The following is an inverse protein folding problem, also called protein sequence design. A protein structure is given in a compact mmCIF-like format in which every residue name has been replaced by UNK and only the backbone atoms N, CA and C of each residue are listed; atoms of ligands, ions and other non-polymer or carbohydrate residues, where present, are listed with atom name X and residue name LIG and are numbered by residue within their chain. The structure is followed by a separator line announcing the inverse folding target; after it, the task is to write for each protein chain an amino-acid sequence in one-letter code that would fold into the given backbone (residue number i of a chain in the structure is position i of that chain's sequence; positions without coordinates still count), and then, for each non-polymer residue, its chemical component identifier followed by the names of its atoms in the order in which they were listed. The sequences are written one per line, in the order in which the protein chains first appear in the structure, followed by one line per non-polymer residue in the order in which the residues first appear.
data_IF_845305317985
#
_entry.id   IF_845305317985
#
_cell.length_a   1.000
_cell.length_b   1.000
_cell.length_c   1.000
_cell.angle_alpha   90.00
_cell.angle_beta   90.00
_cell.angle_gamma   90.00
#
_symmetry.space_group_name_H-M   'P 1'
#
loop_
_entity.id
_entity.type
_entity.pdbx_description
1 polymer ?
#
# COMPACT_ATOMS: atom_id res chain seq x y z
N UNK A 1 8.24 13.87 0.16
CA UNK A 1 8.19 13.36 -0.85
C UNK A 1 9.45 12.31 -0.92
N UNK A 2 10.85 12.70 -0.57
CA UNK A 2 11.51 11.78 -0.50
C UNK A 2 11.48 10.48 0.86
N UNK A 3 10.98 10.66 1.73
CA UNK A 3 10.29 9.61 2.60
C UNK A 3 9.49 9.10 2.09
N UNK A 4 8.60 9.12 1.28
CA UNK A 4 7.51 7.88 0.95
C UNK A 4 8.45 7.12 0.08
N UNK A 5 8.97 8.11 -1.12
CA UNK A 5 9.86 6.87 -1.62
C UNK A 5 10.17 5.51 -1.07
N UNK A 6 11.21 6.22 -0.05
CA UNK A 6 12.00 5.53 0.82
C UNK A 6 11.28 4.37 1.04
N UNK A 7 9.91 4.86 1.99
CA UNK A 7 8.63 3.99 2.86
C UNK A 7 8.18 2.91 1.54
N UNK A 8 7.79 3.68 0.55
CA UNK A 8 7.27 2.39 -0.50
C UNK A 8 8.37 1.20 -1.20
N UNK A 9 9.43 1.88 -1.11
CA UNK A 9 10.85 0.68 -1.49
C UNK A 9 10.72 -0.29 -0.56
N UNK A 10 10.80 0.06 0.73
CA UNK A 10 10.69 -0.84 2.18
C UNK A 10 9.70 -1.50 2.02
N UNK A 11 8.86 -0.74 1.37
CA UNK A 11 6.99 -1.87 1.45
C UNK A 11 6.97 -2.73 0.69
N UNK A 12 7.51 -2.58 -0.63
CA UNK A 12 7.59 -3.26 -2.12
C UNK A 12 8.92 -4.86 -1.48
N UNK A 13 9.78 -4.36 -0.80
CA UNK A 13 11.05 -5.60 -0.67
C UNK A 13 10.24 -6.09 1.12
N UNK A 14 9.38 -5.60 1.98
CA UNK A 14 9.06 -6.02 3.16
C UNK A 14 7.60 -7.32 2.26
N UNK A 15 6.77 -6.71 1.43
CA UNK A 15 5.77 -7.57 0.14
C UNK A 15 6.85 -8.33 -0.17
N UNK A 16 7.74 -8.71 -0.95
CA UNK A 16 8.64 -9.98 -1.44
C UNK A 16 9.26 -10.68 -0.39
N UNK A 17 9.75 -10.11 1.15
CA UNK A 17 9.94 -10.88 2.41
C UNK A 17 8.45 -11.82 2.83
N UNK A 18 7.25 -11.24 2.97
CA UNK A 18 6.33 -12.06 3.20
C UNK A 18 6.27 -13.24 2.15
N UNK A 19 6.31 -13.31 1.14
CA UNK A 19 5.77 -13.98 -0.21
C UNK A 19 6.67 -14.94 -0.21
N UNK A 20 8.13 -14.50 0.04
CA UNK A 20 9.29 -15.88 0.36
C UNK A 20 9.31 -16.14 1.32
N UNK A 21 8.57 -15.96 2.99
CA UNK A 21 8.53 -16.25 4.48
C UNK A 21 7.27 -17.63 4.08
N UNK A 22 6.29 -17.05 3.21
CA UNK A 22 5.52 -18.27 3.01
C UNK A 22 6.35 -19.49 2.34
N UNK A 23 6.64 -19.07 1.02
CA UNK A 23 7.07 -20.10 0.39
C UNK A 23 7.86 -20.97 0.67
N UNK A 24 8.94 -20.44 1.12
CA UNK A 24 10.15 -20.86 1.30
C UNK A 24 10.70 -21.21 3.08
N UNK A 25 9.60 -21.19 3.96
CA UNK A 25 9.86 -21.00 5.20
C UNK A 25 11.46 -20.56 5.89
N UNK A 26 11.65 -19.32 5.41
CA UNK A 26 12.83 -18.80 5.59
C UNK A 26 12.89 -18.17 7.11
N UNK A 27 11.71 -17.70 7.62
CA UNK A 27 11.55 -17.60 9.35
C UNK A 27 10.30 -18.71 9.90
N UNK A 28 10.70 -19.89 9.82
CA UNK A 28 9.48 -20.65 10.87
C UNK A 28 9.04 -20.38 12.12
N UNK A 29 10.08 -19.96 13.00
CA UNK A 29 9.79 -20.22 14.42
C UNK A 29 8.79 -18.49 14.55
N UNK A 30 9.20 -17.63 13.60
CA UNK A 30 8.41 -16.61 14.08
C UNK A 30 7.49 -15.70 12.61
N UNK A 31 7.36 -16.66 12.04
CA UNK A 31 6.57 -16.62 10.87
C UNK A 31 5.41 -15.34 10.76
N UNK A 32 4.52 -15.52 12.04
CA UNK A 32 3.46 -14.79 11.69
C UNK A 32 4.14 -13.10 12.13
N UNK A 33 5.03 -13.29 13.18
CA UNK A 33 5.82 -11.98 13.52
C UNK A 33 6.37 -11.25 12.27
N UNK A 34 6.85 -11.63 11.50
CA UNK A 34 7.71 -11.10 10.22
C UNK A 34 6.22 -10.07 9.58
N UNK A 35 5.27 -11.07 9.01
CA UNK A 35 4.15 -10.72 8.95
C UNK A 35 3.33 -9.27 9.34
N UNK A 36 3.57 -9.90 10.36
CA UNK A 36 2.49 -8.64 11.58
C UNK A 36 3.57 -7.06 11.25
N UNK A 37 4.66 -7.41 11.30
CA UNK A 37 6.02 -6.11 11.38
C UNK A 37 5.84 -5.58 9.78
N UNK A 38 6.17 -6.26 8.81
CA UNK A 38 5.96 -6.09 7.59
C UNK A 38 4.17 -5.17 7.34
N UNK A 39 3.09 -5.46 7.49
CA UNK A 39 1.86 -4.82 7.81
C UNK A 39 1.95 -3.80 7.96
N UNK A 40 2.71 -3.35 9.65
CA UNK A 40 2.43 -2.45 9.89
C UNK A 40 3.63 -1.56 9.41
N UNK A 41 4.90 -1.43 8.71
CA UNK A 41 5.61 -0.62 8.00
C UNK A 41 4.86 -0.57 6.69
N UNK A 42 4.24 -1.55 6.15
CA UNK A 42 3.08 -1.39 4.96
C UNK A 42 2.10 -0.01 5.28
N UNK A 43 1.30 -0.45 6.21
CA UNK A 43 -0.12 0.60 6.56
C UNK A 43 0.61 2.36 6.73
N UNK A 44 1.57 1.89 7.43
CA UNK A 44 2.50 3.14 7.94
C UNK A 44 3.06 3.94 6.50
N UNK A 45 2.93 3.09 5.75
CA UNK A 45 3.78 3.57 4.06
C UNK A 45 2.54 4.28 3.22
N UNK A 46 1.17 3.40 3.84
CA UNK A 46 0.06 3.73 2.28
C UNK A 46 -0.47 4.80 3.34
N UNK A 47 -0.72 5.54 4.87
CA UNK A 47 -1.11 6.51 5.15
C UNK A 47 -0.33 7.96 5.14
N UNK A 48 1.24 7.66 5.10
CA UNK A 48 2.12 8.86 4.96
C UNK A 48 1.69 8.95 3.26
N UNK A 49 2.00 8.12 2.32
CA UNK A 49 1.39 8.93 1.00
C UNK A 49 -0.70 9.75 0.94
N UNK A 50 -0.57 9.14 1.38
CA UNK A 50 -2.34 9.71 1.40
C UNK A 50 -2.50 11.23 1.63
N UNK A 51 -1.55 10.81 3.02
CA UNK A 51 -1.38 12.20 3.42
C UNK A 51 -0.60 13.22 2.88
N UNK A 52 0.44 12.94 2.52
CA UNK A 52 0.87 13.82 1.40
C UNK A 52 0.09 14.22 0.39
N UNK A 53 -0.93 13.32 -0.51
CA UNK A 53 -1.63 13.85 -1.85
C UNK A 53 -2.74 14.86 -1.19
N UNK A 54 -3.45 14.51 0.33
CA UNK A 54 -4.60 15.19 0.55
C UNK A 54 -3.69 16.50 0.91
N UNK A 55 -2.50 17.08 1.72
CA UNK A 55 -1.52 18.15 2.30
C UNK A 55 -1.44 18.70 1.06
N UNK A 56 -1.10 18.16 -0.45
CA UNK A 56 -0.48 19.24 -1.48
C UNK A 56 -1.87 19.59 -2.44
N UNK A 57 -3.01 18.23 -2.05
CA UNK A 57 -4.04 18.45 -3.28
C UNK A 57 -4.79 19.85 -2.01
N UNK A 58 -4.82 20.09 -0.66
CA UNK A 58 -5.37 21.29 0.13
C UNK A 58 -4.51 22.42 -0.72
N UNK A 59 -3.08 22.08 -0.67
CA UNK A 59 -2.30 23.33 -0.85
C UNK A 59 -2.74 24.17 -2.02
N UNK A 60 -2.37 23.09 -3.28
CA UNK A 60 -3.23 23.66 -4.50
C UNK A 60 -4.07 24.37 -4.75
N UNK A 61 -5.18 23.94 -3.98
CA UNK A 61 -6.74 24.27 -4.03
C UNK A 61 -6.76 25.56 -3.65
N UNK A 62 -5.99 25.89 -2.26
CA UNK A 62 -5.97 27.56 -1.72
C UNK A 62 -4.85 28.04 -2.57
N UNK A 63 -3.85 27.91 -3.32
CA UNK A 63 -3.43 28.78 -3.78
C UNK A 63 -3.77 29.23 -5.35
N UNK A 64 -4.58 28.06 -6.12
CA UNK A 64 -5.54 28.27 -6.87
C UNK A 64 -7.00 29.26 -6.96
N UNK A 65 -7.43 29.36 -5.31
CA UNK A 65 -8.67 29.91 -4.73
C UNK A 65 -8.17 31.66 -4.66
N UNK A 66 -6.97 32.01 -4.21
CA UNK A 66 -5.89 32.96 -4.15
C UNK A 66 -5.76 33.61 -5.27
N UNK A 67 -5.42 33.13 -6.65
CA UNK A 67 -4.87 33.34 -7.85
C UNK A 67 -5.92 32.87 -8.83
N UNK A 68 -7.10 33.81 -8.95
CA UNK A 68 -8.37 33.01 -9.72
C UNK A 68 -7.60 33.50 -11.95
N UNK A 69 -6.46 34.06 -11.27
CA UNK A 69 -6.29 34.66 -13.15
C UNK A 69 -5.15 32.79 -13.39
N UNK A 70 -5.12 32.10 -12.73
CA UNK A 70 -4.29 30.67 -13.05
C UNK A 70 -5.08 29.82 -13.68
N UNK A 71 -6.66 29.81 -13.03
CA UNK A 71 -7.64 29.11 -13.33
C UNK A 71 -7.57 28.08 -12.53
N UNK A 72 -8.47 27.16 -13.34
CA UNK A 72 -8.66 25.64 -11.85
C UNK A 72 -8.10 24.70 -13.01
N UNK A 73 -6.76 24.85 -14.05
CA UNK A 73 -6.64 23.85 -14.44
C UNK A 73 -5.28 22.74 -13.32
N UNK A 74 -4.38 23.63 -12.62
CA UNK A 74 -3.96 22.48 -11.67
C UNK A 74 -4.59 22.04 -10.57
N UNK A 75 -5.92 22.60 -10.21
CA UNK A 75 -6.83 22.19 -9.46
C UNK A 75 -7.55 20.79 -10.11
N UNK A 76 -8.31 20.52 -10.84
CA UNK A 76 -8.74 19.79 -11.90
C UNK A 76 -7.86 18.67 -12.52
N UNK A 77 -5.92 19.13 -12.47
CA UNK A 77 -5.03 17.95 -12.45
C UNK A 77 -4.98 17.18 -11.22
N UNK A 78 -4.41 18.13 -10.04
CA UNK A 78 -4.68 17.21 -8.61
C UNK A 78 -6.27 16.19 -8.49
N UNK A 79 -7.32 16.54 -9.09
CA UNK A 79 -8.28 15.76 -8.66
C UNK A 79 -8.03 14.45 -9.83
N UNK A 80 -7.76 14.93 -11.19
CA UNK A 80 -7.41 14.00 -12.16
C UNK A 80 -6.38 13.04 -11.47
N UNK A 81 -5.14 13.23 -10.81
CA UNK A 81 -4.35 12.11 -9.99
C UNK A 81 -4.91 11.56 -8.82
N UNK A 82 -5.39 12.32 -8.32
CA UNK A 82 -6.08 11.50 -7.00
C UNK A 82 -7.16 10.28 -7.40
N UNK A 83 -7.79 10.90 -8.53
CA UNK A 83 -8.91 10.04 -8.92
C UNK A 83 -8.50 8.27 -9.47
N UNK A 84 -6.59 8.53 -9.97
CA UNK A 84 -6.03 7.46 -10.61
C UNK A 84 -5.77 6.89 -10.17
N UNK A 85 -4.85 7.44 -8.60
CA UNK A 85 -4.22 6.77 -7.60
C UNK A 85 -4.46 6.05 -6.25
N UNK A 86 -5.63 7.17 -6.00
CA UNK A 86 -6.16 6.45 -4.37
C UNK A 86 -7.02 5.20 -4.78
N UNK A 87 -7.89 4.66 -5.80
CA UNK A 87 -8.46 3.43 -6.05
C UNK A 87 -7.55 1.86 -5.99
N UNK A 88 -6.29 2.28 -6.47
CA UNK A 88 -5.27 1.07 -6.73
C UNK A 88 -4.38 1.28 -5.33
N UNK A 89 -3.88 2.36 -4.84
CA UNK A 89 -3.39 2.43 -3.66
C UNK A 89 -4.40 2.06 -2.70
N UNK A 90 -5.41 2.27 -2.31
CA UNK A 90 -6.68 1.36 -1.53
C UNK A 90 -6.84 0.00 -1.29
N UNK A 91 -7.21 -0.31 -2.77
CA UNK A 91 -6.92 -1.74 -3.01
C UNK A 91 -5.92 -2.44 -2.87
N UNK A 92 -4.30 -2.12 -2.99
CA UNK A 92 -3.25 -2.72 -2.66
C UNK A 92 -3.02 -3.22 -1.18
N UNK A 93 -3.77 -2.07 -0.39
CA UNK A 93 -3.93 -1.88 1.20
C UNK A 93 -4.63 -3.37 1.75
N UNK A 94 -6.28 -3.18 1.41
CA UNK A 94 -7.13 -3.52 1.51
C UNK A 94 -6.53 -5.82 1.21
N UNK A 95 -6.24 -5.53 0.19
CA UNK A 95 -5.49 -6.80 -0.59
C UNK A 95 -4.30 -7.74 0.40
N UNK A 96 -3.77 -6.95 0.71
CA UNK A 96 -2.22 -6.89 1.45
C UNK A 96 -2.42 -7.49 3.06
N UNK A 97 -3.55 -6.57 3.48
CA UNK A 97 -3.78 -6.88 4.97
C UNK A 97 -4.78 -8.10 5.00
N UNK A 98 -5.74 -8.45 4.27
CA UNK A 98 -6.05 -9.79 3.89
C UNK A 98 -4.76 -10.93 3.68
N UNK A 99 -4.17 -10.79 2.71
CA UNK A 99 -3.22 -11.64 2.58
C UNK A 99 -2.66 -12.03 3.98
N UNK A 100 -2.10 -11.27 4.62
CA UNK A 100 -1.32 -11.51 5.54
C UNK A 100 -2.19 -11.91 6.74
N UNK A 101 -3.61 -11.53 7.24
CA UNK A 101 -4.64 -12.33 7.90
C UNK A 101 -4.72 -13.88 7.26
N UNK A 102 -4.73 -13.98 6.28
CA UNK A 102 -4.89 -15.11 5.61
C UNK A 102 -4.04 -16.14 5.71
N UNK A 103 -2.40 -15.74 5.66
CA UNK A 103 -1.24 -16.46 5.65
C UNK A 103 -1.10 -17.28 7.09
N UNK A 104 -1.59 -15.88 8.03
CA UNK A 104 -1.26 -16.38 10.13
C UNK A 104 -2.65 -17.16 10.02
N UNK A 105 -3.79 -17.17 8.99
CA UNK A 105 -4.89 -18.35 9.55
C UNK A 105 -4.61 -19.76 9.03
N UNK A 106 -4.14 -19.78 7.74
CA UNK A 106 -3.17 -20.74 7.06
C UNK A 106 -2.56 -21.78 8.46
N UNK A 107 -1.15 -21.11 8.46
CA UNK A 107 -0.43 -21.14 9.69
C UNK A 107 -1.20 -21.98 10.95
N UNK A 108 -2.10 -21.33 11.32
CA UNK A 108 -2.93 -22.57 12.41
C UNK A 108 -3.52 -22.97 11.92
N UNK A 109 -3.38 -23.45 10.61
CA UNK A 109 -4.20 -24.83 10.22
C UNK A 109 -6.06 -24.45 9.98
N UNK A 110 -6.49 -23.58 10.40
CA UNK A 110 -7.62 -22.83 9.83
C UNK A 110 -8.39 -22.94 8.70
N UNK A 111 -7.44 -22.60 7.63
CA UNK A 111 -7.86 -21.78 6.50
C UNK A 111 -6.88 -23.09 4.99
N UNK A 112 -7.54 -23.04 3.64
CA UNK A 112 -6.57 -23.61 2.84
C UNK A 112 -5.54 -22.59 2.48
N UNK A 113 -4.21 -23.24 2.17
CA UNK A 113 -3.03 -21.77 1.28
C UNK A 113 -3.73 -21.35 0.37
N UNK A 114 -4.30 -21.88 -0.89
CA UNK A 114 -4.72 -21.31 -1.74
C UNK A 114 -5.41 -19.75 -1.59
N UNK A 115 -5.82 -19.66 -0.39
CA UNK A 115 -6.33 -18.35 0.03
C UNK A 115 -5.35 -17.08 -0.22
N UNK A 116 -4.20 -17.73 0.49
CA UNK A 116 -3.10 -16.23 0.30
C UNK A 116 -2.64 -16.18 -0.92
N UNK A 117 -1.98 -17.42 -1.46
CA UNK A 117 -1.57 -17.00 -2.93
C UNK A 117 -2.51 -16.56 -4.19
N UNK A 118 -4.15 -16.64 -3.71
CA UNK A 118 -4.56 -15.65 -5.11
C UNK A 118 -4.72 -13.98 -4.50
N UNK A 119 -4.78 -13.49 -2.85
CA UNK A 119 -4.89 -12.33 -2.62
C UNK A 119 -3.21 -11.70 -2.61
N UNK A 120 -1.97 -12.53 -2.24
CA UNK A 120 -0.38 -12.25 -2.70
C UNK A 120 -0.61 -11.97 -4.14
N UNK A 121 -1.27 -12.74 -4.95
CA UNK A 121 -0.31 -12.44 -6.34
C UNK A 121 -0.70 -11.00 -7.09
N UNK A 122 -2.47 -10.66 -6.55
CA UNK A 122 -3.30 -9.53 -6.60
C UNK A 122 -2.62 -8.27 -5.87
N UNK A 123 -2.03 -8.72 -4.78
CA UNK A 123 -1.31 -7.51 -3.94
C UNK A 123 -0.14 -7.19 -4.73
N UNK A 124 0.37 -8.26 -5.24
CA UNK A 124 2.10 -8.03 -6.13
C UNK A 124 1.39 -7.03 -7.16
N UNK A 125 0.55 -7.37 -8.26
CA UNK A 125 -0.17 -6.55 -9.54
C UNK A 125 -0.49 -5.44 -8.59
N UNK A 126 -1.36 -5.00 -7.54
CA UNK A 126 -1.88 -3.69 -7.29
C UNK A 126 -0.79 -2.83 -7.17
N UNK A 127 0.33 -3.36 -6.23
CA UNK A 127 1.58 -3.10 -6.18
C UNK A 127 2.48 -2.40 -7.11
N UNK A 128 2.70 -2.98 -7.79
CA UNK A 128 3.54 -2.34 -9.14
C UNK A 128 2.83 -1.46 -10.42
N UNK A 129 1.13 -1.78 -10.21
CA UNK A 129 0.36 -1.08 -10.98
C UNK A 129 -0.11 0.43 -10.68
N UNK A 130 -0.06 0.50 -9.49
CA UNK A 130 0.03 2.03 -8.35
C UNK A 130 1.41 2.46 -8.42
#
# INVERSE_FOLDING_TARGET
MILSYIMVAVSGVGLALVGLNHYLNFWPTTHITLDLLVSIIFIATQTLVMFFFVGTGVNIKEYTQDHPEIGDKFYKGVLGIKRKLYPPTMMVTMLFMAAVILDGTYYLGKVNEWWFHIFYWLTVYYFIKA
#
